data_IF_772098358015
#
_entry.id   IF_772098358015
#
_cell.length_a   1.000
_cell.length_b   1.000
_cell.length_c   1.000
_cell.angle_alpha   90.00
_cell.angle_beta   90.00
_cell.angle_gamma   90.00
#
_symmetry.space_group_name_H-M   'P 1'
#
loop_
_entity.id
_entity.type
_entity.pdbx_description
1 polymer ?
#
# COMPACT_ATOMS: atom_id res chain seq x y z
N UNK A 1 -38.82 66.43 -26.34
CA UNK A 1 -38.62 67.06 -27.35
C UNK A 1 -37.48 67.82 -27.19
N UNK A 2 -36.56 67.86 -28.02
CA UNK A 2 -35.41 68.84 -28.01
C UNK A 2 -34.15 69.01 -26.93
N UNK A 3 -33.00 68.70 -27.35
CA UNK A 3 -31.96 68.78 -28.34
C UNK A 3 -30.81 68.71 -27.81
N UNK A 4 -29.76 68.06 -28.34
CA UNK A 4 -28.40 68.30 -29.16
C UNK A 4 -27.27 69.33 -28.11
N UNK A 5 -26.48 68.80 -27.76
CA UNK A 5 -25.11 69.14 -27.98
C UNK A 5 -24.24 70.56 -27.74
N UNK A 6 -23.20 70.01 -27.02
CA UNK A 6 -21.94 71.23 -27.16
C UNK A 6 -21.13 71.16 -25.90
N UNK A 7 -19.95 70.69 -25.84
CA UNK A 7 -18.83 70.50 -26.35
C UNK A 7 -17.83 70.04 -25.68
N UNK A 8 -16.56 68.93 -26.11
CA UNK A 8 -15.75 68.41 -25.21
C UNK A 8 -14.87 69.18 -24.57
N UNK A 9 -13.74 68.98 -23.74
CA UNK A 9 -12.56 69.37 -23.53
C UNK A 9 -11.15 68.38 -22.96
N UNK A 10 -10.83 67.97 -23.65
CA UNK A 10 -9.80 66.56 -23.00
C UNK A 10 -8.92 67.24 -22.06
N UNK A 11 -8.48 66.55 -20.99
CA UNK A 11 -7.06 66.30 -20.34
C UNK A 11 -6.61 64.29 -20.21
N UNK A 12 -5.37 64.43 -20.48
CA UNK A 12 -4.75 63.09 -20.73
C UNK A 12 -4.41 63.50 -19.09
N UNK A 13 -4.44 61.96 -18.68
CA UNK A 13 -3.35 61.87 -16.85
C UNK A 13 -2.67 60.74 -17.83
N UNK A 14 -1.12 61.05 -17.56
CA UNK A 14 -0.45 59.64 -17.96
C UNK A 14 -0.22 59.55 -16.49
N UNK A 15 -0.50 58.52 -16.19
CA UNK A 15 0.38 57.60 -14.29
C UNK A 15 1.55 57.09 -14.89
N UNK A 16 2.71 57.58 -14.30
CA UNK A 16 4.30 57.25 -14.12
C UNK A 16 3.91 55.75 -13.01
N UNK A 17 4.09 54.50 -13.97
CA UNK A 17 3.98 53.29 -12.65
C UNK A 17 5.40 53.36 -12.61
N UNK A 18 6.70 53.31 -11.42
CA UNK A 18 7.75 52.67 -11.67
C UNK A 18 7.62 51.46 -10.64
N UNK A 19 8.19 50.64 -11.40
CA UNK A 19 8.44 49.04 -11.13
C UNK A 19 9.42 48.94 -10.81
N UNK A 20 10.01 48.84 -9.45
CA UNK A 20 10.97 48.72 -8.69
C UNK A 20 11.37 47.05 -9.17
N UNK A 21 12.17 46.42 -10.20
CA UNK A 21 12.51 45.00 -10.29
C UNK A 21 13.71 45.00 -9.72
N UNK A 22 13.68 44.39 -8.09
CA UNK A 22 14.60 43.91 -7.63
C UNK A 22 15.03 42.25 -8.07
N UNK A 23 16.24 42.45 -8.55
CA UNK A 23 17.02 41.61 -9.20
C UNK A 23 17.76 40.61 -8.11
N UNK A 24 16.88 39.49 -7.30
CA UNK A 24 17.33 39.12 -6.50
C UNK A 24 18.14 37.56 -6.90
N UNK A 25 19.62 37.93 -7.32
CA UNK A 25 20.31 36.40 -7.30
C UNK A 25 20.02 35.48 -6.48
N UNK A 26 19.43 34.46 -6.76
CA UNK A 26 19.49 33.03 -6.66
C UNK A 26 20.32 32.50 -6.07
N UNK A 27 21.32 31.75 -5.23
CA UNK A 27 22.05 30.86 -4.96
C UNK A 27 21.63 29.69 -5.99
N UNK A 28 22.59 29.88 -6.97
CA UNK A 28 22.86 28.29 -7.97
C UNK A 28 23.60 27.66 -7.28
N UNK A 29 22.72 26.46 -6.76
CA UNK A 29 23.17 25.71 -6.29
C UNK A 29 23.76 24.66 -7.09
N UNK A 30 25.13 24.64 -7.34
CA UNK A 30 25.95 23.64 -8.18
C UNK A 30 25.18 22.50 -7.45
N UNK A 31 24.20 21.92 -8.26
CA UNK A 31 23.82 20.69 -8.81
C UNK A 31 24.98 19.75 -9.53
N UNK A 32 25.74 18.69 -8.87
CA UNK A 32 26.38 17.73 -9.78
C UNK A 32 25.12 17.44 -10.64
N UNK A 33 25.92 17.28 -11.74
CA UNK A 33 24.97 17.11 -13.36
C UNK A 33 25.22 15.51 -13.98
N UNK A 34 25.88 14.64 -12.27
CA UNK A 34 26.46 13.34 -12.72
C UNK A 34 24.90 12.51 -13.08
N UNK A 35 24.17 12.68 -14.47
CA UNK A 35 23.23 11.67 -14.95
C UNK A 35 24.07 10.17 -15.33
N UNK A 36 24.71 9.87 -14.67
CA UNK A 36 25.13 8.81 -15.04
C UNK A 36 24.17 8.08 -14.45
N UNK A 37 23.40 7.54 -15.06
CA UNK A 37 22.25 6.50 -14.79
C UNK A 37 22.94 5.00 -14.80
N UNK A 38 23.60 4.20 -14.28
CA UNK A 38 24.81 3.09 -14.34
C UNK A 38 23.41 2.39 -14.71
N UNK A 39 23.96 1.56 -15.74
CA UNK A 39 23.63 0.40 -16.44
C UNK A 39 23.05 -0.89 -15.10
N UNK A 40 21.87 -0.95 -14.88
CA UNK A 40 21.00 -1.83 -13.81
C UNK A 40 21.34 -0.73 -12.55
N UNK A 41 20.65 0.37 -12.51
CA UNK A 41 20.45 1.13 -10.94
C UNK A 41 19.15 0.41 -10.54
N UNK A 42 20.10 -0.27 -9.42
CA UNK A 42 18.93 -1.03 -8.46
C UNK A 42 18.28 -0.13 -7.59
N UNK A 43 18.47 1.38 -7.67
CA UNK A 43 18.39 2.27 -6.60
C UNK A 43 16.76 3.09 -6.62
N UNK A 44 15.84 2.56 -5.89
CA UNK A 44 14.23 3.33 -5.91
C UNK A 44 14.67 5.00 -5.51
N UNK A 45 14.34 5.98 -6.06
CA UNK A 45 14.55 7.14 -5.12
C UNK A 45 14.02 7.67 -4.32
N UNK A 46 14.79 8.94 -3.06
CA UNK A 46 14.49 8.66 -1.27
C UNK A 46 13.59 9.55 -1.75
N UNK A 47 12.69 9.82 -0.97
CA UNK A 47 11.13 10.51 -0.86
C UNK A 47 11.15 11.03 0.28
N UNK A 48 10.83 12.43 1.07
CA UNK A 48 10.66 12.44 2.53
C UNK A 48 9.16 12.49 2.04
N UNK A 49 8.27 11.51 3.20
CA UNK A 49 6.93 12.06 3.55
C UNK A 49 6.59 13.50 3.96
N UNK A 50 5.88 13.98 3.11
CA UNK A 50 5.45 15.53 3.50
C UNK A 50 4.74 15.81 4.64
N UNK A 51 3.90 14.44 5.61
CA UNK A 51 3.62 14.84 6.93
C UNK A 51 4.15 14.30 8.03
N UNK A 52 5.16 13.30 7.69
CA UNK A 52 5.69 12.51 8.86
C UNK A 52 7.35 12.79 9.12
N UNK A 53 7.83 13.27 7.69
CA UNK A 53 9.15 13.63 7.80
C UNK A 53 9.99 12.15 7.24
N UNK A 54 9.35 11.64 7.26
CA UNK A 54 9.89 9.90 7.16
C UNK A 54 10.64 9.69 5.68
N UNK A 55 12.21 9.05 5.62
CA UNK A 55 12.93 8.95 4.49
C UNK A 55 11.52 7.60 3.88
N UNK A 56 11.62 7.40 3.17
CA UNK A 56 11.32 6.12 2.21
C UNK A 56 11.82 5.70 0.81
N UNK A 57 11.69 4.94 0.47
CA UNK A 57 12.42 4.40 -0.75
C UNK A 57 11.84 3.13 -1.54
N UNK A 58 11.72 2.69 -2.32
CA UNK A 58 11.25 1.25 -2.94
C UNK A 58 11.79 0.99 -4.12
N UNK A 59 12.26 -0.16 -4.34
CA UNK A 59 12.95 -1.28 -5.10
C UNK A 59 12.35 -1.95 -5.99
N UNK A 60 11.79 -1.97 -6.75
CA UNK A 60 10.28 -3.02 -7.23
C UNK A 60 11.84 -4.26 -7.56
N UNK A 61 10.69 -5.32 -7.58
CA UNK A 61 11.54 -6.61 -8.20
C UNK A 61 10.48 -7.20 -9.22
N UNK A 62 11.45 -7.65 -10.50
CA UNK A 62 10.81 -7.28 -12.14
C UNK A 62 10.25 -9.15 -12.32
N UNK A 63 9.41 -9.28 -12.10
CA UNK A 63 8.64 -10.70 -12.30
C UNK A 63 8.34 -10.54 -13.81
N UNK A 64 8.52 -11.78 -14.62
CA UNK A 64 8.42 -12.21 -15.67
C UNK A 64 6.14 -11.92 -15.62
N UNK A 65 6.09 -11.30 -16.82
CA UNK A 65 4.12 -11.07 -16.64
C UNK A 65 3.87 -12.44 -16.63
N UNK A 66 2.25 -12.23 -15.80
CA UNK A 66 1.66 -13.19 -15.46
C UNK A 66 0.33 -13.84 -16.28
N UNK A 67 -0.39 -14.72 -16.50
CA UNK A 67 -1.76 -14.87 -17.58
C UNK A 67 -2.55 -13.84 -16.86
N UNK A 68 -3.37 -13.30 -17.85
CA UNK A 68 -4.10 -12.13 -17.30
C UNK A 68 -4.15 -10.93 -16.77
N UNK A 69 -2.95 -11.10 -16.29
CA UNK A 69 -2.23 -9.88 -15.34
C UNK A 69 -1.93 -10.83 -13.96
N UNK A 70 -2.28 -11.61 -13.54
CA UNK A 70 -1.94 -12.06 -12.34
C UNK A 70 -0.68 -12.56 -12.61
N UNK A 71 0.19 -11.50 -11.45
CA UNK A 71 1.26 -11.51 -11.27
C UNK A 71 1.58 -10.57 -10.28
N UNK A 72 2.97 -11.23 -9.40
CA UNK A 72 3.44 -11.05 -8.27
C UNK A 72 4.05 -9.59 -8.38
N UNK A 73 3.07 -8.34 -7.61
CA UNK A 73 3.78 -7.00 -7.75
C UNK A 73 4.55 -6.97 -6.35
N UNK A 74 6.17 -6.87 -6.46
CA UNK A 74 6.89 -7.15 -5.55
C UNK A 74 7.82 -5.88 -5.09
N UNK A 75 8.05 -5.38 -4.05
CA UNK A 75 9.01 -4.28 -3.85
C UNK A 75 9.68 -4.41 -2.63
N UNK A 76 10.64 -4.23 -2.14
CA UNK A 76 11.53 -4.03 -1.06
C UNK A 76 11.01 -2.57 -1.09
N UNK A 77 10.35 -2.51 -0.06
CA UNK A 77 10.13 -0.58 0.50
C UNK A 77 10.76 -0.37 2.02
N UNK A 78 11.54 0.68 1.60
CA UNK A 78 11.83 0.75 2.94
C UNK A 78 11.12 2.34 3.71
N UNK A 79 11.23 2.68 5.11
CA UNK A 79 10.50 3.84 5.69
C UNK A 79 11.61 3.72 6.93
N UNK A 80 12.48 5.22 6.93
CA UNK A 80 13.79 5.13 8.45
C UNK A 80 12.53 5.23 9.55
N UNK A 81 11.23 5.35 9.65
CA UNK A 81 10.50 4.55 10.87
C UNK A 81 10.26 3.63 11.12
N UNK A 82 10.57 2.69 9.87
CA UNK A 82 10.11 1.21 10.16
C UNK A 82 11.04 0.26 10.88
N UNK A 83 10.67 -0.36 11.70
CA UNK A 83 11.33 -1.55 12.66
C UNK A 83 12.49 -2.45 11.97
N UNK A 84 12.72 -3.42 12.78
CA UNK A 84 13.65 -4.37 11.85
C UNK A 84 12.85 -5.35 11.62
N UNK A 85 13.06 -5.86 10.24
CA UNK A 85 12.47 -7.16 9.73
C UNK A 85 13.56 -8.26 8.98
N UNK A 86 13.37 -9.63 8.50
CA UNK A 86 13.64 -10.35 7.96
C UNK A 86 14.56 -10.27 6.54
N UNK A 87 13.91 -8.72 5.80
CA UNK A 87 15.19 -8.14 5.05
C UNK A 87 15.58 -7.25 5.42
N UNK A 88 16.04 -6.72 6.94
CA UNK A 88 16.92 -5.80 7.35
C UNK A 88 16.30 -4.40 7.99
N UNK A 89 16.56 -3.71 8.57
CA UNK A 89 16.27 -2.61 9.10
C UNK A 89 15.57 -1.74 8.46
N UNK A 90 14.62 -1.38 8.44
CA UNK A 90 13.55 -0.32 7.56
C UNK A 90 13.07 -0.66 6.53
N UNK A 91 13.70 -2.21 5.93
CA UNK A 91 13.04 -2.72 5.11
C UNK A 91 12.07 -3.45 5.17
N UNK A 92 11.06 -3.79 4.31
CA UNK A 92 9.59 -4.18 4.00
C UNK A 92 9.56 -5.35 2.68
N UNK A 93 9.14 -6.75 2.66
CA UNK A 93 8.98 -7.17 1.84
C UNK A 93 7.90 -7.84 1.91
N UNK A 94 6.61 -7.14 1.84
CA UNK A 94 4.92 -7.47 2.39
C UNK A 94 4.22 -8.08 0.96
N UNK A 95 3.14 -8.59 1.18
CA UNK A 95 2.63 -9.25 0.11
C UNK A 95 1.25 -9.18 0.44
N UNK A 96 0.78 -9.23 1.63
CA UNK A 96 -0.62 -9.16 2.19
C UNK A 96 -0.90 -9.65 3.56
N UNK A 97 -1.59 -9.29 3.88
CA UNK A 97 -1.60 -10.00 5.50
C UNK A 97 -2.81 -9.63 6.42
N UNK A 98 -3.25 -10.31 6.85
CA UNK A 98 -4.51 -9.31 7.90
C UNK A 98 -4.08 -10.07 9.31
N UNK A 99 -4.08 -8.93 10.49
CA UNK A 99 -3.62 -10.00 11.61
C UNK A 99 -4.24 -8.74 12.60
N UNK A 100 -4.24 -9.15 13.65
CA UNK A 100 -4.38 -8.70 15.46
C UNK A 100 -3.92 -7.51 15.47
N UNK A 101 -5.06 -6.28 16.09
CA UNK A 101 -4.58 -5.24 16.35
C UNK A 101 -3.94 -5.28 17.00
N UNK A 102 -3.10 -4.03 17.32
CA UNK A 102 -1.42 -4.40 18.96
C UNK A 102 -1.78 -2.72 19.45
N UNK A 103 -2.16 -1.90 19.10
CA UNK A 103 -2.39 -1.21 19.84
C UNK A 103 -2.48 -0.79 20.91
N UNK A 104 -3.49 -1.37 21.74
CA UNK A 104 -3.97 -1.79 23.14
C UNK A 104 -3.72 -2.99 23.65
N UNK A 105 -2.74 -3.45 23.31
CA UNK A 105 -2.46 -5.11 23.60
C UNK A 105 -3.35 -6.06 22.61
N UNK A 106 -3.28 -7.15 22.52
CA UNK A 106 -3.69 -8.33 21.60
C UNK A 106 -4.83 -8.89 22.56
N UNK A 107 -5.79 -8.60 21.42
CA UNK A 107 -7.34 -9.26 22.11
C UNK A 107 -7.43 -10.81 21.32
N UNK A 108 -7.12 -11.85 22.15
CA UNK A 108 -7.76 -13.29 21.08
C UNK A 108 -9.14 -13.51 20.90
N UNK A 109 -9.88 -13.09 21.90
CA UNK A 109 -11.70 -12.69 21.85
C UNK A 109 -11.85 -12.27 21.03
N UNK A 110 -11.40 -10.65 20.51
CA UNK A 110 -11.97 -9.93 19.62
C UNK A 110 -11.88 -9.97 18.52
N UNK A 111 -12.69 -8.65 17.85
CA UNK A 111 -12.39 -9.03 16.28
C UNK A 111 -12.02 -7.89 15.60
N UNK A 112 -11.01 -7.22 16.42
CA UNK A 112 -10.11 -6.27 16.24
C UNK A 112 -9.00 -6.39 14.98
N UNK A 113 -8.70 -5.85 13.60
CA UNK A 113 -8.14 -6.54 13.12
C UNK A 113 -7.43 -5.34 12.06
N UNK A 114 -6.29 -5.62 11.79
CA UNK A 114 -5.08 -4.97 11.00
C UNK A 114 -5.38 -5.37 9.24
N UNK A 115 -5.70 -4.71 7.85
CA UNK A 115 -5.72 -5.80 6.44
C UNK A 115 -4.68 -4.62 5.95
N UNK A 116 -3.45 -5.57 5.45
CA UNK A 116 -2.75 -4.90 4.13
C UNK A 116 -2.49 -5.57 3.36
N UNK A 117 -2.21 -4.78 2.16
CA UNK A 117 -2.53 -5.70 0.67
C UNK A 117 -2.20 -4.04 -0.11
N UNK A 118 -1.13 -4.25 -1.25
CA UNK A 118 -0.80 -3.70 -1.99
C UNK A 118 -0.72 -1.91 -2.13
N UNK A 119 0.01 -1.88 -0.85
CA UNK A 119 0.08 -0.42 -0.17
C UNK A 119 -0.78 0.19 0.95
N UNK A 120 -2.01 -0.40 1.11
CA UNK A 120 -3.18 -0.21 1.85
C UNK A 120 -2.50 -0.88 3.29
N UNK A 121 -3.32 -0.04 4.59
CA UNK A 121 -2.55 -0.27 5.76
C UNK A 121 -3.80 0.36 6.51
N UNK A 122 -5.01 -0.37 7.01
CA UNK A 122 -6.61 -0.03 7.46
C UNK A 122 -6.89 -0.54 8.29
N UNK A 123 -7.15 -0.51 9.67
CA UNK A 123 -7.93 -0.99 10.67
C UNK A 123 -9.56 -1.40 9.76
N UNK A 124 -9.91 -2.64 10.13
CA UNK A 124 -11.08 -2.87 9.77
C UNK A 124 -12.74 -3.06 10.82
N UNK A 125 -13.57 -2.83 10.35
CA UNK A 125 -14.38 -2.98 11.27
C UNK A 125 -15.25 -4.04 10.82
N UNK A 126 -16.25 -4.53 11.72
CA UNK A 126 -17.24 -5.67 11.68
C UNK A 126 -18.56 -4.88 11.44
N UNK A 127 -18.97 -5.19 10.07
CA UNK A 127 -20.43 -4.60 9.68
C UNK A 127 -21.85 -5.55 10.27
N UNK A 128 -21.44 -7.20 10.77
CA UNK A 128 -22.40 -8.06 11.58
C UNK A 128 -22.08 -8.95 9.78
N UNK A 129 -22.62 -10.23 10.56
CA UNK A 129 -22.43 -11.26 9.71
C UNK A 129 -21.07 -11.86 9.22
N UNK A 130 -19.93 -11.35 9.76
CA UNK A 130 -18.79 -11.92 9.32
C UNK A 130 -17.88 -10.80 8.50
N UNK A 131 -18.22 -9.86 8.12
CA UNK A 131 -18.25 -9.07 6.57
C UNK A 131 -17.65 -7.66 7.62
N UNK A 132 -16.14 -7.27 6.86
CA UNK A 132 -15.80 -6.28 7.62
C UNK A 132 -15.42 -5.39 6.62
N UNK A 133 -15.17 -4.05 6.54
CA UNK A 133 -14.68 -2.93 6.01
C UNK A 133 -13.66 -2.15 6.78
N UNK A 134 -12.87 -1.22 5.83
CA UNK A 134 -12.33 -0.41 6.26
C UNK A 134 -12.82 0.70 6.93
N UNK A 135 -11.96 0.84 8.12
CA UNK A 135 -12.73 2.30 9.42
C UNK A 135 -12.65 3.24 8.22
N UNK A 136 -11.45 3.93 7.24
CA UNK A 136 -11.12 4.82 6.84
C UNK A 136 -11.34 4.23 5.34
N UNK A 137 -12.37 4.24 5.13
CA UNK A 137 -12.46 3.71 3.43
C UNK A 137 -11.41 4.32 2.45
N UNK A 138 -11.60 3.66 1.47
CA UNK A 138 -10.81 4.25 0.26
C UNK A 138 -10.74 3.14 -1.11
N UNK A 139 -10.38 2.22 -0.87
CA UNK A 139 -10.55 1.03 -1.69
C UNK A 139 -11.36 0.05 -1.76
N UNK A 140 -12.55 0.28 -1.30
CA UNK A 140 -14.07 -0.41 -1.27
C UNK A 140 -13.70 -1.97 -1.36
N UNK A 141 -12.44 -2.67 -0.35
CA UNK A 141 -12.54 -3.94 -0.48
C UNK A 141 -13.50 -4.58 0.75
N UNK A 142 -14.09 -5.70 -0.44
CA UNK A 142 -15.36 -6.35 0.83
C UNK A 142 -14.44 -7.46 1.15
N UNK A 143 -14.35 -7.29 2.71
CA UNK A 143 -13.54 -8.71 3.55
C UNK A 143 -14.63 -9.18 4.25
N UNK A 144 -14.09 -10.81 4.32
CA UNK A 144 -15.26 -11.84 5.27
C UNK A 144 -14.56 -12.40 5.67
N UNK A 145 -14.71 -12.77 6.91
CA UNK A 145 -14.17 -14.06 7.62
C UNK A 145 -15.64 -15.22 7.29
N UNK A 146 -14.60 -16.23 7.04
CA UNK A 146 -15.04 -17.49 6.70
C UNK A 146 -14.23 -18.47 7.86
N UNK A 147 -14.98 -20.11 7.95
CA UNK A 147 -14.13 -21.03 8.18
C UNK A 147 -13.78 -22.26 7.15
N UNK A 148 -12.58 -22.10 7.16
CA UNK A 148 -11.36 -23.25 6.67
C UNK A 148 -12.26 -24.82 7.09
N UNK A 149 -11.46 -25.50 6.63
CA UNK A 149 -11.75 -26.92 6.48
C UNK A 149 -10.83 -27.48 7.90
N UNK A 150 -9.96 -27.05 8.82
CA UNK A 150 -9.87 -27.09 9.83
C UNK A 150 -10.66 -26.50 10.62
N UNK A 151 -11.27 -26.07 10.56
CA UNK A 151 -12.80 -25.64 11.48
C UNK A 151 -11.88 -24.14 11.98
N UNK A 152 -10.97 -23.87 11.77
CA UNK A 152 -10.18 -22.12 11.90
C UNK A 152 -10.81 -21.00 11.44
N UNK A 153 -10.90 -19.41 11.77
CA UNK A 153 -10.69 -18.83 10.49
C UNK A 153 -10.10 -19.00 9.94
N UNK A 154 -10.68 -18.24 8.14
CA UNK A 154 -9.79 -17.42 7.77
C UNK A 154 -10.57 -16.24 6.96
N UNK A 155 -9.89 -15.08 6.21
CA UNK A 155 -10.24 -14.17 5.42
C UNK A 155 -10.60 -14.26 3.70
N UNK A 156 -11.37 -13.71 3.21
CA UNK A 156 -11.54 -13.28 2.10
C UNK A 156 -11.85 -12.05 1.53
N UNK A 157 -10.80 -11.29 0.92
CA UNK A 157 -11.12 -9.91 0.68
C UNK A 157 -10.88 -9.88 -0.89
N UNK A 158 -12.08 -9.14 -1.57
CA UNK A 158 -12.88 -9.16 -2.87
C UNK A 158 -12.47 -7.33 -2.88
N UNK A 159 -11.71 -6.85 -3.89
CA UNK A 159 -11.70 -5.52 -4.34
C UNK A 159 -12.83 -5.64 -5.60
N UNK A 160 -12.51 -4.43 -6.09
CA UNK A 160 -13.59 -3.48 -6.70
C UNK A 160 -13.81 -4.53 -8.39
N UNK A 161 -12.57 -4.80 -8.86
CA UNK A 161 -12.34 -5.99 -10.43
C UNK A 161 -13.05 -6.84 -9.79
N UNK A 162 -13.58 -7.52 -8.53
CA UNK A 162 -13.66 -8.96 -8.67
C UNK A 162 -12.37 -9.74 -7.91
N UNK A 163 -11.29 -9.26 -8.10
CA UNK A 163 -10.13 -10.07 -7.52
C UNK A 163 -10.23 -10.20 -6.22
N UNK A 164 -9.90 -12.12 -6.19
CA UNK A 164 -10.05 -12.20 -4.87
C UNK A 164 -8.78 -12.14 -3.87
N UNK A 165 -8.62 -12.18 -2.72
CA UNK A 165 -7.75 -12.67 -1.90
C UNK A 165 -7.97 -13.41 -0.91
N UNK A 166 -6.96 -14.28 -0.38
CA UNK A 166 -7.33 -15.88 0.28
C UNK A 166 -6.16 -14.93 1.39
N UNK A 167 -6.65 -15.18 2.99
CA UNK A 167 -5.88 -14.97 3.79
C UNK A 167 -5.74 -15.92 4.95
N UNK A 168 -4.56 -17.16 4.93
CA UNK A 168 -4.81 -17.71 6.07
C UNK A 168 -6.02 -19.37 6.22
N UNK A 169 -6.02 -19.65 4.87
CA UNK A 169 -6.93 -20.66 4.89
C UNK A 169 -6.35 -21.83 5.15
N UNK A 170 -5.25 -22.16 5.01
CA UNK A 170 -4.75 -23.36 5.51
C UNK A 170 -3.95 -23.55 6.73
N UNK A 171 -3.46 -24.66 7.65
CA UNK A 171 -2.54 -23.78 8.67
C UNK A 171 -1.27 -23.27 8.67
N UNK A 172 -0.46 -23.86 7.80
CA UNK A 172 1.38 -22.87 7.12
C UNK A 172 0.68 -21.42 7.03
N UNK A 173 -0.15 -21.02 6.40
CA UNK A 173 -0.46 -19.60 6.24
C UNK A 173 -1.23 -18.86 7.29
N UNK A 174 -0.84 -19.38 8.56
CA UNK A 174 -1.22 -18.84 10.16
C UNK A 174 -0.03 -18.29 10.96
N UNK A 175 0.20 -17.57 11.57
CA UNK A 175 0.97 -17.48 12.52
C UNK A 175 0.00 -17.40 14.14
N UNK A 176 0.38 -18.28 14.40
CA UNK A 176 -0.19 -18.38 15.64
C UNK A 176 0.35 -18.35 17.46
N UNK A 177 -0.17 -18.45 18.36
CA UNK A 177 0.78 -18.64 19.41
C UNK A 177 0.93 -20.06 19.51
N UNK A 178 2.58 -20.08 19.73
CA UNK A 178 3.02 -21.47 19.88
C UNK A 178 2.46 -22.68 21.56
N UNK A 179 2.43 -21.46 22.20
CA UNK A 179 1.36 -22.03 23.34
C UNK A 179 0.18 -22.45 22.83
N UNK A 180 -0.50 -22.09 22.24
CA UNK A 180 -1.99 -22.02 21.81
C UNK A 180 -2.21 -22.29 20.06
N UNK A 181 -2.87 -23.17 19.90
CA UNK A 181 -2.48 -23.03 18.29
C UNK A 181 -4.23 -22.58 17.56
N UNK A 182 -5.14 -22.03 19.16
CA UNK A 182 -6.15 -21.43 18.64
C UNK A 182 -6.35 -19.57 18.45
N UNK A 183 -4.82 -19.33 19.44
CA UNK A 183 -4.98 -17.93 19.34
C UNK A 183 -4.04 -17.85 17.95
N UNK A 184 -4.72 -17.60 16.99
CA UNK A 184 -4.44 -16.99 16.01
C UNK A 184 -3.98 -15.47 15.78
N UNK A 185 -3.00 -15.19 15.50
CA UNK A 185 -2.31 -14.10 15.10
C UNK A 185 -2.29 -13.26 14.24
N UNK A 186 -1.76 -13.84 13.00
CA UNK A 186 -1.67 -13.44 11.50
C UNK A 186 -2.43 -14.62 10.87
N UNK A 187 -2.64 -13.99 10.11
CA UNK A 187 -3.28 -14.83 8.70
C UNK A 187 -2.87 -14.16 7.32
N UNK A 188 -1.88 -14.82 6.66
CA UNK A 188 -0.96 -14.13 5.47
C UNK A 188 -1.19 -14.79 4.54
N UNK A 189 -1.10 -13.56 3.31
CA UNK A 189 -2.17 -14.08 1.75
C UNK A 189 -1.20 -15.50 1.85
N UNK A 190 -2.51 -16.19 0.72
CA UNK A 190 -2.17 -17.10 0.68
C UNK A 190 -2.54 -17.41 -1.33
N UNK A 191 -3.46 -16.82 -1.50
CA UNK A 191 -4.06 -17.03 -2.75
C UNK A 191 -4.63 -15.53 -3.70
N UNK A 192 -4.40 -15.64 -4.39
CA UNK A 192 -4.75 -14.40 -5.48
C UNK A 192 -5.02 -14.59 -6.55
N UNK A 193 -6.68 -14.57 -6.94
CA UNK A 193 -7.50 -14.65 -7.94
C UNK A 193 -8.24 -14.24 -8.86
N UNK A 194 -8.31 -13.99 -10.08
CA UNK A 194 -9.24 -12.86 -10.74
C UNK A 194 -10.65 -13.75 -11.02
N UNK A 195 -11.00 -12.89 -11.98
CA UNK A 195 -12.74 -13.73 -12.40
C UNK A 195 -12.24 -14.67 -13.44
N UNK A 196 -11.62 -14.65 -14.26
CA UNK A 196 -11.22 -15.44 -15.39
C UNK A 196 -10.72 -16.95 -14.98
N UNK A 197 -9.73 -17.03 -13.35
CA UNK A 197 -9.71 -18.59 -12.97
C UNK A 197 -8.08 -18.14 -13.05
N UNK A 198 -7.49 -17.17 -13.55
CA UNK A 198 -6.00 -17.18 -13.44
C UNK A 198 -5.77 -16.45 -11.70
N UNK A 199 -4.19 -17.35 -11.46
CA UNK A 199 -4.23 -17.39 -10.03
C UNK A 199 -2.83 -17.91 -9.67
N UNK A 200 -2.34 -16.83 -8.51
CA UNK A 200 -0.87 -17.11 -7.39
C UNK A 200 -1.31 -17.53 -6.18
N UNK A 201 -0.18 -18.20 -6.10
CA UNK A 201 -0.21 -19.24 -4.79
C UNK A 201 1.13 -18.05 -3.99
N UNK A 202 0.84 -18.36 -2.63
CA UNK A 202 1.63 -17.93 -1.69
C UNK A 202 2.26 -18.83 -1.10
N UNK A 203 3.64 -19.20 -0.55
CA UNK A 203 3.64 -20.34 0.31
C UNK A 203 4.87 -19.37 1.50
N UNK A 204 4.50 -20.07 3.19
CA UNK A 204 5.51 -19.55 3.81
C UNK A 204 6.20 -20.31 4.24
N UNK A 205 7.49 -20.27 4.79
CA UNK A 205 8.16 -21.22 6.12
C UNK A 205 8.08 -20.78 7.52
N UNK A 206 7.66 -20.99 8.39
CA UNK A 206 7.77 -21.06 9.31
C UNK A 206 8.99 -21.06 10.50
N UNK A 207 9.50 -20.16 11.13
CA UNK A 207 10.22 -20.20 12.36
C UNK A 207 9.99 -19.47 13.23
N UNK A 208 10.43 -19.99 14.54
CA UNK A 208 10.38 -19.61 15.99
C UNK A 208 8.87 -18.68 15.98
N UNK A 209 7.98 -19.18 15.64
CA UNK A 209 6.83 -18.45 15.56
C UNK A 209 6.41 -17.48 14.80
N UNK A 210 6.56 -17.31 13.68
CA UNK A 210 7.27 -16.15 12.33
C UNK A 210 7.14 -16.81 11.30
N UNK A 211 6.19 -16.35 10.09
CA UNK A 211 6.19 -16.19 8.69
C UNK A 211 6.60 -15.72 7.72
N UNK A 212 7.19 -16.55 7.12
CA UNK A 212 8.32 -15.45 5.28
C UNK A 212 7.82 -16.48 4.68
N UNK A 213 7.34 -15.48 3.64
CA UNK A 213 7.33 -15.79 2.44
C UNK A 213 8.19 -16.52 1.86
N UNK A 214 8.64 -17.96 1.27
CA UNK A 214 9.31 -17.93 0.92
C UNK A 214 9.25 -18.31 -1.12
N UNK A 215 8.18 -18.70 -1.36
CA UNK A 215 7.82 -19.28 -2.71
C UNK A 215 6.45 -18.62 -3.20
N UNK A 216 5.84 -17.94 -4.54
CA UNK A 216 4.94 -17.30 -5.13
C UNK A 216 5.40 -17.86 -6.66
N UNK A 217 3.88 -18.90 -6.59
CA UNK A 217 3.80 -19.79 -7.29
C UNK A 217 2.71 -19.00 -8.81
N UNK A 218 2.67 -18.58 -9.53
CA UNK A 218 1.80 -18.02 -10.22
C UNK A 218 1.42 -18.47 -12.08
N UNK A 219 0.74 -17.90 -12.38
CA UNK A 219 0.57 -18.04 -13.86
C UNK A 219 -0.82 -19.66 -14.18
N UNK A 220 -1.04 -19.92 -12.58
CA UNK A 220 -1.80 -20.86 -12.41
C UNK A 220 -3.29 -20.70 -13.18
N UNK A 221 -4.24 -21.78 -13.69
CA UNK A 221 -5.70 -21.53 -13.98
C UNK A 221 -6.34 -22.60 -14.11
N UNK A 222 -7.13 -22.50 -13.14
CA UNK A 222 -8.38 -23.08 -12.65
C UNK A 222 -9.56 -23.49 -13.66
N UNK A 223 -9.66 -22.99 -14.79
CA UNK A 223 -11.21 -23.12 -15.79
C UNK A 223 -10.60 -24.21 -16.35
#
# INVERSE_FOLDING_TARGET
MRSLLHRASWSLIATWSVVFLALMAQPTWSGETDKESPIGAVGGAVHADPFTGTATTSIPIDVPPGRGGVQPELALVYSSSSGNGWVGQGWKLEKGVIERQTTFGVNYSGDDYVFRLSGINVEVVNIGAGEYRAEVEGGFTRIKKLTAPDGKPYFEATDKSGTKFIFGKVAATRVADPGNANNIFRWCLERVEDTHGNFMILTYTSDQGQGYLAQIDYTGNGA
#
